data_IF_920495031805
#
_entry.id   IF_920495031805
#
_cell.length_a   1.000
_cell.length_b   1.000
_cell.length_c   1.000
_cell.angle_alpha   90.00
_cell.angle_beta   90.00
_cell.angle_gamma   90.00
#
_symmetry.space_group_name_H-M   'P 1'
#
loop_
_entity.id
_entity.type
_entity.pdbx_description
1 polymer ?
#
# COMPACT_ATOMS: atom_id res chain seq x y z
N UNK A 1 2.78 -14.19 29.44
CA UNK A 1 2.22 -13.83 27.96
C UNK A 1 3.48 -13.09 27.39
N UNK A 2 3.99 -13.30 26.47
CA UNK A 2 5.39 -12.60 25.90
C UNK A 2 4.03 -11.87 24.44
N UNK A 3 3.33 -10.46 25.14
CA UNK A 3 2.68 -9.74 24.31
C UNK A 3 3.24 -9.27 23.34
N UNK A 4 2.15 -9.50 22.58
CA UNK A 4 2.23 -9.16 20.88
C UNK A 4 3.08 -7.67 21.16
N UNK A 5 3.90 -7.61 19.74
CA UNK A 5 4.40 -6.06 19.65
C UNK A 5 3.37 -5.34 19.04
N UNK A 6 3.24 -3.99 19.14
CA UNK A 6 2.68 -3.18 18.36
C UNK A 6 3.38 -2.22 18.13
N UNK A 7 2.43 -2.07 16.54
CA UNK A 7 3.08 -1.02 15.75
C UNK A 7 2.03 -0.14 15.46
N UNK A 8 2.49 1.41 15.64
CA UNK A 8 1.61 2.36 15.95
C UNK A 8 1.41 3.07 14.90
N UNK A 9 0.54 3.56 14.63
CA UNK A 9 0.45 4.77 13.15
C UNK A 9 -0.60 5.91 13.03
N UNK A 10 -0.51 6.58 12.90
CA UNK A 10 -2.02 7.70 13.33
C UNK A 10 -2.93 7.76 12.04
N UNK A 11 -3.94 8.20 12.06
CA UNK A 11 -5.20 8.67 11.12
C UNK A 11 -4.66 9.79 10.39
N UNK A 12 -4.86 9.12 8.75
CA UNK A 12 -4.34 10.39 7.76
C UNK A 12 -5.58 10.97 7.49
N UNK A 13 -5.43 12.78 7.02
CA UNK A 13 -6.33 13.36 6.67
C UNK A 13 -5.49 14.27 5.59
N UNK A 14 -6.43 14.74 4.65
CA UNK A 14 -6.02 15.56 3.29
C UNK A 14 -6.27 16.95 3.83
N UNK A 15 -5.65 17.64 4.22
CA UNK A 15 -5.95 19.43 4.85
C UNK A 15 -6.64 19.72 3.20
N UNK A 16 -6.06 19.76 1.76
CA UNK A 16 -6.89 20.17 1.23
C UNK A 16 -8.02 19.97 0.50
N UNK A 17 -8.37 18.84 0.34
CA UNK A 17 -9.58 17.90 0.06
C UNK A 17 -10.53 17.71 1.11
N UNK A 18 -10.36 17.96 2.05
CA UNK A 18 -10.63 17.67 3.25
C UNK A 18 -11.30 16.19 3.22
N UNK A 19 -10.64 15.00 3.09
CA UNK A 19 -10.43 13.46 2.97
C UNK A 19 -9.96 12.60 3.92
N UNK A 20 -10.45 12.03 4.73
CA UNK A 20 -9.90 11.06 5.39
C UNK A 20 -9.67 9.82 4.91
N UNK A 21 -8.40 9.41 4.74
CA UNK A 21 -7.79 8.04 4.42
C UNK A 21 -8.57 6.86 5.29
N UNK A 22 -9.21 5.92 4.63
CA UNK A 22 -9.29 4.79 5.31
C UNK A 22 -8.16 3.86 6.03
N UNK A 23 -8.21 2.82 7.33
CA UNK A 23 -7.73 1.91 7.44
C UNK A 23 -7.85 1.15 6.46
N UNK A 24 -7.06 0.61 6.10
CA UNK A 24 -7.02 -0.90 5.25
C UNK A 24 -7.40 -2.26 6.48
N UNK A 25 -8.16 -2.79 6.33
CA UNK A 25 -8.28 -4.34 7.16
C UNK A 25 -8.15 -5.29 5.67
N UNK A 26 -7.24 -6.75 6.01
CA UNK A 26 -7.63 -7.93 5.30
C UNK A 26 -7.97 -9.11 6.16
N UNK A 27 -8.81 -10.00 5.68
CA UNK A 27 -9.75 -11.03 6.50
C UNK A 27 -8.63 -12.01 6.24
N UNK A 28 -8.93 -13.18 6.34
CA UNK A 28 -7.70 -14.38 6.76
C UNK A 28 -7.99 -15.00 4.86
N UNK A 29 -9.15 -14.79 4.50
CA UNK A 29 -9.03 -15.02 2.90
C UNK A 29 -8.19 -13.41 2.26
N UNK A 30 -7.74 -12.61 2.75
CA UNK A 30 -7.29 -11.47 2.20
C UNK A 30 -8.43 -10.26 1.07
N UNK A 31 -9.94 -10.80 1.79
CA UNK A 31 -10.89 -9.78 1.44
C UNK A 31 -10.36 -8.32 2.12
N UNK A 32 -10.61 -7.38 1.87
CA UNK A 32 -10.27 -6.25 1.65
C UNK A 32 -11.56 -5.49 2.68
N UNK A 33 -11.32 -4.81 3.37
CA UNK A 33 -12.23 -3.41 4.43
C UNK A 33 -12.09 -2.55 4.49
N UNK A 34 -12.49 -1.93 4.55
CA UNK A 34 -12.23 -0.02 5.07
C UNK A 34 -12.98 0.57 5.79
N UNK A 35 -12.00 1.19 6.72
CA UNK A 35 -12.30 1.70 8.53
C UNK A 35 -12.01 2.83 8.66
N UNK A 36 -13.03 3.77 8.81
CA UNK A 36 -12.78 5.21 9.12
C UNK A 36 -12.37 5.64 10.26
N UNK A 37 -10.84 5.83 10.77
CA UNK A 37 -10.57 6.61 11.73
C UNK A 37 -11.35 7.48 12.78
N UNK A 38 -11.69 8.16 12.23
CA UNK A 38 -13.08 9.22 12.24
C UNK A 38 -14.02 8.21 13.35
N UNK A 39 -14.57 7.21 13.19
CA UNK A 39 -15.47 6.88 13.06
C UNK A 39 -15.34 6.06 14.88
N UNK A 40 -14.21 6.22 14.87
CA UNK A 40 -13.87 5.17 16.55
C UNK A 40 -13.20 6.42 17.49
N UNK A 41 -13.21 5.83 18.99
CA UNK A 41 -12.73 6.25 19.92
C UNK A 41 -11.61 5.50 20.42
N UNK A 42 -11.37 4.18 19.64
CA UNK A 42 -10.00 3.55 20.29
C UNK A 42 -9.23 3.27 19.03
N UNK A 43 -8.08 2.86 19.59
CA UNK A 43 -7.10 2.33 18.74
C UNK A 43 -7.81 1.11 17.64
N UNK A 44 -7.85 0.75 16.33
CA UNK A 44 -8.05 0.27 15.20
C UNK A 44 -7.07 -0.97 14.82
N UNK A 45 -7.47 -1.63 14.59
CA UNK A 45 -6.27 -2.81 14.39
C UNK A 45 -6.67 -2.70 12.53
N UNK A 46 -5.36 -2.29 12.29
CA UNK A 46 -5.14 -2.62 10.63
C UNK A 46 -4.14 -3.71 10.13
N UNK A 47 -4.36 -4.18 8.63
CA UNK A 47 -3.37 -5.01 8.09
C UNK A 47 -2.19 -4.66 7.90
N UNK A 48 -2.31 -2.92 7.46
CA UNK A 48 -0.87 -2.22 7.03
C UNK A 48 -1.15 -0.55 7.07
N UNK A 49 -0.50 0.02 7.23
CA UNK A 49 -0.03 1.24 7.39
C UNK A 49 1.03 1.67 6.70
N UNK A 50 1.38 2.91 6.19
CA UNK A 50 2.07 3.74 5.53
C UNK A 50 3.40 4.27 6.64
N UNK A 51 4.72 4.05 6.03
CA UNK A 51 5.98 4.44 7.17
C UNK A 51 5.53 5.94 7.76
N UNK A 52 5.06 6.58 7.05
CA UNK A 52 4.96 8.20 7.21
C UNK A 52 3.92 7.76 8.64
N UNK A 53 4.65 8.68 9.64
CA UNK A 53 4.35 8.68 11.30
C UNK A 53 4.11 7.02 12.02
N UNK A 54 4.40 6.61 11.39
CA UNK A 54 4.70 4.91 11.72
C UNK A 54 5.64 4.76 13.17
N UNK A 55 5.92 4.22 14.11
CA UNK A 55 6.23 3.98 15.39
C UNK A 55 6.24 2.69 15.78
N UNK A 56 7.40 1.81 15.64
CA UNK A 56 7.91 0.53 16.17
C UNK A 56 9.14 0.77 17.15
N UNK A 57 8.86 -0.55 17.68
CA UNK A 57 9.84 -0.32 18.97
C UNK A 57 10.90 -1.37 18.61
N UNK A 58 12.22 -0.49 18.49
CA UNK A 58 13.77 -1.70 18.16
C UNK A 58 13.25 -2.83 17.86
N UNK A 59 12.69 -3.52 19.01
CA UNK A 59 12.87 -5.17 19.16
C UNK A 59 12.18 -5.46 18.30
N UNK A 60 10.78 -4.70 17.77
CA UNK A 60 10.33 -5.37 17.08
C UNK A 60 10.98 -5.52 15.43
N UNK A 61 11.45 -4.01 15.44
CA UNK A 61 12.12 -4.28 14.12
C UNK A 61 12.84 -5.40 13.96
N UNK A 62 14.21 -5.34 14.60
CA UNK A 62 15.22 -6.15 14.98
C UNK A 62 14.29 -7.85 14.37
N UNK A 63 13.47 -7.95 14.99
CA UNK A 63 12.66 -9.36 15.04
C UNK A 63 12.03 -9.51 13.39
N UNK A 64 11.21 -8.45 13.01
CA UNK A 64 10.87 -8.47 11.55
C UNK A 64 11.81 -8.58 10.28
N UNK A 65 12.53 -7.39 10.92
CA UNK A 65 13.85 -6.81 9.91
C UNK A 65 13.14 -5.54 9.16
N UNK A 66 14.43 -4.73 8.56
CA UNK A 66 13.87 -3.42 7.58
C UNK A 66 12.84 -3.93 6.62
N UNK A 67 12.67 -2.61 5.83
CA UNK A 67 11.78 -2.64 4.80
C UNK A 67 12.41 -2.86 3.54
N UNK A 68 12.11 -3.88 2.67
CA UNK A 68 12.73 -4.51 1.61
C UNK A 68 12.93 -3.58 0.46
N UNK A 69 14.33 -2.91 0.22
CA UNK A 69 14.84 -2.17 -0.71
C UNK A 69 14.67 -2.52 -2.37
N UNK A 70 14.58 -3.56 -2.69
CA UNK A 70 14.36 -4.38 -4.05
C UNK A 70 12.66 -3.82 -3.91
N UNK A 71 11.94 -3.21 -3.65
CA UNK A 71 10.76 -2.48 -4.40
C UNK A 71 10.74 -1.10 -4.33
N UNK A 72 11.73 -0.64 -3.91
CA UNK A 72 12.37 0.81 -3.70
C UNK A 72 10.91 1.81 -3.41
N UNK A 73 9.55 1.62 -4.55
CA UNK A 73 8.45 2.55 -4.23
C UNK A 73 7.21 1.77 -4.31
N UNK A 74 6.40 2.48 -3.37
CA UNK A 74 5.08 1.40 -3.59
C UNK A 74 5.13 -0.11 -3.43
N UNK A 75 4.26 -0.62 -2.47
CA UNK A 75 4.15 -1.91 -1.43
C UNK A 75 5.09 -2.04 -0.58
N UNK A 76 5.93 -1.23 -0.19
CA UNK A 76 7.02 -1.50 0.61
C UNK A 76 6.45 -1.18 2.20
N UNK A 77 5.78 0.01 2.54
CA UNK A 77 4.99 -0.58 3.66
C UNK A 77 4.06 -1.30 3.93
N UNK A 78 3.34 -1.89 2.64
CA UNK A 78 2.32 -3.08 2.63
C UNK A 78 2.90 -4.45 3.12
N UNK A 79 3.86 -4.72 1.98
CA UNK A 79 5.12 -5.91 2.54
C UNK A 79 5.29 -5.91 3.81
N UNK A 80 6.04 -4.95 4.43
CA UNK A 80 6.63 -4.61 5.80
C UNK A 80 5.21 -5.11 6.47
N UNK A 81 4.19 -4.35 6.34
CA UNK A 81 2.90 -4.13 7.72
C UNK A 81 2.43 -6.13 7.49
N UNK A 82 2.26 -6.35 6.50
CA UNK A 82 2.15 -7.94 6.45
C UNK A 82 2.73 -8.91 6.75
N UNK A 83 4.10 -8.32 6.95
CA UNK A 83 4.94 -9.14 7.62
C UNK A 83 5.19 -9.50 9.28
N UNK A 84 4.73 -8.09 9.50
CA UNK A 84 5.22 -7.98 10.73
C UNK A 84 4.31 -8.66 11.59
N UNK A 85 2.83 -8.69 10.80
CA UNK A 85 2.15 -9.28 11.47
C UNK A 85 1.79 -10.97 11.34
N UNK A 86 2.55 -11.43 10.27
CA UNK A 86 2.53 -12.54 9.99
C UNK A 86 3.70 -13.20 11.31
N UNK A 87 4.33 -12.79 11.73
CA UNK A 87 5.58 -12.69 13.15
C UNK A 87 4.66 -12.50 14.50
N UNK A 88 3.05 -12.29 14.14
CA UNK A 88 2.67 -11.87 15.44
C UNK A 88 2.50 -11.08 15.83
N UNK A 89 2.91 -9.80 15.43
CA UNK A 89 2.60 -8.31 15.74
C UNK A 89 1.29 -7.82 15.44
N UNK A 90 0.89 -6.82 16.67
CA UNK A 90 -0.49 -5.97 15.74
C UNK A 90 0.50 -4.64 15.49
N UNK A 91 -0.30 -4.08 14.14
CA UNK A 91 -1.07 -3.19 13.52
C UNK A 91 -2.13 -2.08 14.12
N UNK A 92 -1.65 -0.97 15.07
CA UNK A 92 -3.02 -0.33 15.56
C UNK A 92 -3.14 1.26 14.58
N UNK A 93 -4.14 1.81 14.58
CA UNK A 93 -4.01 2.61 13.80
C UNK A 93 -4.87 4.11 15.53
N UNK A 94 -4.28 4.84 15.82
CA UNK A 94 -4.79 5.43 16.97
C UNK A 94 -5.62 6.36 16.22
N UNK A 95 -6.84 6.50 16.52
CA UNK A 95 -7.53 7.80 16.09
C UNK A 95 -7.46 9.35 16.50
N UNK A 96 -6.82 9.33 17.80
CA UNK A 96 -6.68 10.66 18.39
C UNK A 96 -5.58 11.14 17.86
N UNK A 97 -4.14 10.36 16.92
CA UNK A 97 -2.95 10.96 16.48
C UNK A 97 -3.27 11.19 15.00
N UNK A 98 -3.50 12.70 14.69
CA UNK A 98 -4.05 12.56 13.29
C UNK A 98 -2.29 13.42 12.53
N UNK A 99 -2.55 13.15 11.36
CA UNK A 99 -1.53 13.53 10.57
C UNK A 99 -1.86 14.06 9.12
N UNK A 100 -1.45 14.95 8.96
CA UNK A 100 -1.75 15.81 7.78
C UNK A 100 -1.30 15.30 6.83
N UNK A 101 -1.66 14.58 5.65
CA UNK A 101 -0.84 13.97 4.30
C UNK A 101 -1.25 14.70 2.93
N UNK A 102 -0.50 14.56 2.35
CA UNK A 102 -1.24 14.65 0.55
C UNK A 102 -0.86 13.69 0.19
N UNK A 103 -1.33 12.44 -0.07
CA UNK A 103 -1.20 10.91 -0.52
C UNK A 103 -1.03 11.08 -2.39
N UNK A 104 -0.51 11.30 -3.02
CA UNK A 104 -0.47 11.81 -4.28
C UNK A 104 -0.45 13.09 -4.97
N UNK A 105 0.08 13.47 -6.15
CA UNK A 105 0.00 14.92 -6.67
C UNK A 105 -0.86 15.39 -7.54
N UNK A 106 -1.56 14.36 -8.33
CA UNK A 106 -2.52 14.77 -9.27
C UNK A 106 -3.86 13.67 -9.16
N UNK A 107 -4.76 14.31 -9.15
CA UNK A 107 -5.82 13.11 -9.27
C UNK A 107 -7.38 13.74 -10.54
N UNK A 108 -7.25 12.97 -11.24
CA UNK A 108 -8.21 12.85 -12.37
C UNK A 108 -9.88 12.95 -11.55
N UNK A 109 -10.64 14.05 -12.13
CA UNK A 109 -11.89 13.62 -11.21
C UNK A 109 -12.33 13.13 -12.98
N UNK A 110 -12.93 11.46 -12.87
CA UNK A 110 -13.64 11.01 -13.73
C UNK A 110 -15.10 10.73 -12.95
N UNK A 111 -15.86 11.44 -13.44
CA UNK A 111 -17.62 11.52 -12.67
C UNK A 111 -17.31 11.52 -11.00
N UNK A 112 -18.12 10.94 -10.41
CA UNK A 112 -17.44 10.88 -8.92
C UNK A 112 -16.15 10.22 -8.34
N UNK A 113 -15.19 9.66 -9.72
CA UNK A 113 -14.26 8.89 -8.37
C UNK A 113 -12.78 9.92 -8.87
N UNK A 114 -12.10 9.54 -7.70
CA UNK A 114 -10.71 10.21 -8.13
C UNK A 114 -9.59 9.59 -8.30
N UNK A 115 -9.47 9.36 -9.61
CA UNK A 115 -8.22 8.53 -9.84
C UNK A 115 -7.17 9.06 -9.57
N UNK A 116 -6.14 8.40 -8.85
CA UNK A 116 -4.35 8.94 -8.62
C UNK A 116 -3.96 8.13 -9.83
N UNK A 117 -3.86 9.81 -10.62
CA UNK A 117 -2.50 9.74 -11.47
C UNK A 117 -1.15 9.84 -11.24
N UNK A 118 -0.22 8.71 -11.38
CA UNK A 118 1.39 8.66 -11.22
C UNK A 118 1.81 8.92 -12.39
N UNK A 119 3.14 9.41 -12.17
CA UNK A 119 4.03 9.87 -13.79
C UNK A 119 4.05 8.30 -13.90
N UNK A 120 4.82 7.66 -15.11
CA UNK A 120 4.96 6.53 -15.84
C UNK A 120 5.98 6.16 -15.30
N UNK A 121 7.36 6.30 -14.67
CA UNK A 121 8.32 6.00 -13.76
C UNK A 121 7.31 5.30 -12.93
N UNK A 122 7.15 6.28 -11.60
CA UNK A 122 5.97 5.26 -10.46
C UNK A 122 5.52 4.14 -10.82
N UNK A 123 4.18 4.55 -12.14
CA UNK A 123 3.90 3.07 -12.79
C UNK A 123 4.23 2.04 -12.67
N UNK A 124 6.17 2.30 -13.69
CA UNK A 124 6.70 0.98 -13.66
C UNK A 124 6.59 0.00 -12.53
N UNK A 125 7.38 1.12 -11.83
CA UNK A 125 7.67 0.25 -10.19
C UNK A 125 5.93 -0.68 -9.51
N UNK A 126 5.16 -0.44 -9.84
CA UNK A 126 4.19 -0.17 -9.20
C UNK A 126 3.37 -1.49 -9.62
N UNK A 127 3.44 -1.87 -10.77
CA UNK A 127 2.90 -3.08 -12.01
C UNK A 127 4.28 -4.05 -11.52
N UNK A 128 5.61 -3.77 -11.67
CA UNK A 128 6.04 -4.34 -11.22
C UNK A 128 6.54 -5.50 -9.75
N UNK A 129 6.52 -3.73 -8.94
CA UNK A 129 6.11 -4.13 -7.50
C UNK A 129 4.74 -5.70 -7.16
N UNK A 130 4.05 -5.47 -7.95
CA UNK A 130 2.56 -6.03 -7.69
C UNK A 130 2.66 -7.83 -7.81
N UNK A 131 3.58 -8.06 -9.35
CA UNK A 131 4.18 -9.41 -9.50
C UNK A 131 5.14 -9.76 -8.28
N UNK A 132 6.62 -8.56 -7.65
CA UNK A 132 6.91 -9.14 -6.82
C UNK A 132 6.58 -9.52 -5.42
N UNK A 133 4.79 -9.15 -4.87
CA UNK A 133 4.14 -9.75 -4.33
C UNK A 133 4.14 -11.15 -3.90
N UNK A 134 4.65 -11.53 -4.80
CA UNK A 134 3.95 -13.49 -5.32
C UNK A 134 5.61 -14.54 -4.52
N UNK A 135 6.76 -13.35 -4.37
CA UNK A 135 7.86 -13.91 -3.77
C UNK A 135 7.72 -14.00 -2.21
N UNK A 136 6.40 -13.51 -1.65
CA UNK A 136 6.12 -13.30 0.13
C UNK A 136 5.06 -14.36 0.33
N UNK A 137 5.61 -14.97 0.83
CA UNK A 137 4.72 -16.27 1.23
C UNK A 137 3.47 -15.59 2.32
N UNK A 138 4.21 -14.85 3.14
CA UNK A 138 3.38 -14.10 4.19
C UNK A 138 2.04 -13.05 3.81
N UNK A 139 2.03 -12.32 2.58
CA UNK A 139 1.05 -12.20 1.90
C UNK A 139 -0.22 -13.12 1.17
N UNK A 140 -1.47 -12.57 1.53
CA UNK A 140 -2.06 -13.54 1.11
C UNK A 140 -2.67 -13.29 -0.20
N UNK A 141 -2.73 -15.08 -0.85
CA UNK A 141 -2.63 -15.23 -2.69
C UNK A 141 -3.64 -14.18 -3.25
N UNK A 142 -4.71 -14.25 -2.63
CA UNK A 142 -5.88 -12.81 -3.27
C UNK A 142 -5.31 -11.69 -3.19
N UNK A 143 -4.88 -11.58 -1.90
CA UNK A 143 -3.74 -10.15 -1.81
C UNK A 143 -3.45 -9.62 -3.63
N UNK A 144 -2.44 -10.52 -3.47
CA UNK A 144 -1.38 -10.54 -4.39
C UNK A 144 -2.08 -10.62 -5.84
N UNK A 145 -2.89 -11.36 -6.29
CA UNK A 145 -3.94 -11.67 -7.31
C UNK A 145 -4.65 -10.36 -7.85
N UNK A 146 -5.49 -9.89 -6.62
CA UNK A 146 -5.99 -8.47 -6.95
C UNK A 146 -4.93 -7.07 -7.39
N UNK A 147 -4.02 -7.26 -6.59
CA UNK A 147 -3.18 -6.19 -6.82
C UNK A 147 -2.57 -6.07 -8.52
N UNK A 148 -1.98 -6.77 -8.78
CA UNK A 148 -1.90 -7.44 -10.33
C UNK A 148 -2.61 -7.14 -10.98
N UNK A 149 -3.60 -7.11 -10.77
CA UNK A 149 -5.39 -7.11 -11.51
C UNK A 149 -5.43 -6.07 -11.35
N UNK A 150 -5.70 -5.14 -10.72
CA UNK A 150 -5.94 -3.52 -10.36
C UNK A 150 -4.87 -2.82 -11.12
N UNK A 151 -3.16 -3.08 -10.34
CA UNK A 151 -2.57 -2.14 -11.48
C UNK A 151 -2.07 -2.78 -13.00
N UNK A 152 -2.71 -3.94 -13.35
CA UNK A 152 -2.75 -4.11 -14.72
C UNK A 152 -4.38 -3.01 -15.02
N UNK A 153 -5.28 -3.41 -14.91
CA UNK A 153 -6.40 -2.65 -15.22
C UNK A 153 -6.29 -1.05 -15.16
N UNK A 154 -5.61 -0.68 -14.15
CA UNK A 154 -5.86 1.37 -14.32
C UNK A 154 -4.51 1.48 -14.99
N UNK A 155 -3.17 0.40 -15.36
CA UNK A 155 -2.38 1.48 -15.85
C UNK A 155 -3.20 1.17 -17.76
N UNK A 156 -4.07 0.08 -17.60
CA UNK A 156 -4.26 0.29 -19.28
C UNK A 156 -5.80 1.28 -19.59
N UNK A 157 -6.27 1.54 -17.93
CA UNK A 157 -7.20 2.73 -18.55
C UNK A 157 -6.42 4.15 -18.65
N UNK A 158 -5.45 4.31 -17.51
CA UNK A 158 -4.09 5.77 -17.92
C UNK A 158 -3.53 5.62 -19.62
N UNK A 159 -3.35 4.47 -20.33
CA UNK A 159 -3.02 4.60 -21.74
C UNK A 159 -3.78 4.67 -22.50
N UNK A 160 -5.31 4.54 -21.91
CA UNK A 160 -6.40 5.34 -23.05
C UNK A 160 -6.36 6.78 -23.14
N UNK A 161 -5.87 7.18 -21.83
CA UNK A 161 -5.74 9.05 -21.24
C UNK A 161 -4.86 9.87 -22.68
N UNK A 162 -5.26 10.65 -23.19
CA UNK A 162 -4.65 11.61 -23.73
C UNK A 162 -3.14 11.85 -23.80
N UNK A 163 -2.45 11.90 -22.73
CA UNK A 163 -1.62 12.44 -21.99
C UNK A 163 -0.48 11.55 -21.79
N UNK A 164 0.78 11.55 -22.65
CA UNK A 164 1.88 10.53 -22.42
C UNK A 164 1.80 8.95 -22.11
N UNK A 165 0.43 8.71 -23.48
CA UNK A 165 0.60 7.16 -23.85
C UNK A 165 1.45 6.27 -23.64
N UNK A 166 2.88 6.94 -25.14
CA UNK A 166 3.54 5.91 -24.56
C UNK A 166 4.62 5.68 -23.62
N UNK A 167 4.92 6.87 -22.51
CA UNK A 167 5.24 6.54 -21.73
C UNK A 167 4.59 5.53 -20.89
N UNK A 168 3.67 5.30 -20.30
CA UNK A 168 2.65 4.64 -19.80
C UNK A 168 2.46 3.43 -20.41
N UNK A 169 2.46 3.29 -21.80
CA UNK A 169 2.77 1.97 -22.55
C UNK A 169 4.11 1.27 -22.28
N UNK A 170 4.96 2.22 -22.46
CA UNK A 170 6.68 0.96 -22.11
C UNK A 170 6.71 1.00 -20.29
N UNK A 171 6.21 0.94 -19.57
CA UNK A 171 6.03 1.18 -18.22
C UNK A 171 5.37 0.01 -17.95
N UNK A 172 3.68 -0.40 -18.64
CA UNK A 172 3.06 -1.56 -18.31
C UNK A 172 4.19 -2.42 -18.68
N UNK A 173 5.03 -2.95 -20.22
CA UNK A 173 4.91 -3.83 -20.80
C UNK A 173 6.63 -3.83 -19.93
N UNK A 174 7.26 -2.92 -19.64
CA UNK A 174 8.68 -3.39 -19.19
C UNK A 174 8.56 -3.67 -17.54
N UNK A 175 7.34 -3.03 -16.73
CA UNK A 175 6.93 -3.61 -15.27
C UNK A 175 6.39 -4.97 -15.36
N UNK A 176 5.67 -5.40 -16.42
CA UNK A 176 5.39 -6.98 -16.54
C UNK A 176 6.27 -7.67 -16.50
N UNK A 177 7.17 -7.53 -17.66
CA UNK A 177 8.63 -7.69 -17.99
C UNK A 177 9.24 -8.55 -16.65
N UNK A 178 10.01 -7.09 -16.27
CA UNK A 178 10.78 -7.29 -14.88
C UNK A 178 9.94 -7.79 -13.84
N UNK A 179 8.70 -7.65 -13.66
CA UNK A 179 7.87 -8.16 -12.30
C UNK A 179 7.80 -10.13 -12.49
N UNK A 180 7.45 -10.34 -13.50
CA UNK A 180 7.79 -11.85 -13.95
C UNK A 180 9.11 -12.48 -14.61
N UNK A 181 9.70 -11.80 -14.63
CA UNK A 181 11.49 -12.76 -15.68
C UNK A 181 12.54 -11.49 -14.42
N UNK A 182 12.23 -11.06 -13.35
CA UNK A 182 13.21 -10.35 -12.63
C UNK A 182 13.89 -11.71 -11.41
N UNK A 183 15.15 -11.97 -12.01
CA UNK A 183 15.97 -12.79 -11.42
C UNK A 183 16.93 -12.22 -10.08
N UNK A 184 16.54 -12.26 -8.90
CA UNK A 184 17.15 -11.71 -7.86
C UNK A 184 18.90 -12.30 -7.93
#
# INVERSE_FOLDING_TARGET
DFGRGIVLGPRFYNRVSKFEYPVIKFNIFGLRSRIYPSESRYPIEASCIISSGMAVRKNILDSVGVMDDSLFIDYVDTEWSLRARYLGNLILVDPQLVMGHEIGTDNLKLFQWRVPVHSASRRYYRIRNSFFLFRYPHIPRLVRTREVTFSILHQLFLVLLPNEKKAHWKSLWRGIKDGVFYKS
#
